data_IF_845740442045
#
_entry.id   IF_845740442045
#
_cell.length_a   1.000
_cell.length_b   1.000
_cell.length_c   1.000
_cell.angle_alpha   90.00
_cell.angle_beta   90.00
_cell.angle_gamma   90.00
#
_symmetry.space_group_name_H-M   'P 1'
#
loop_
_entity.id
_entity.type
_entity.pdbx_description
1 polymer ?
#
# COMPACT_ATOMS: atom_id res chain seq x y z
N UNK A 1 -7.87 34.46 3.85
CA UNK A 1 -8.66 32.61 4.51
C UNK A 1 -7.94 31.99 4.96
N UNK A 2 -6.45 31.54 4.65
CA UNK A 2 -5.63 30.42 5.33
C UNK A 2 -5.65 30.71 7.01
N UNK A 3 -5.61 31.94 7.33
CA UNK A 3 -5.39 32.55 8.81
C UNK A 3 -6.56 31.73 9.27
N UNK A 4 -7.64 31.96 8.58
CA UNK A 4 -8.94 31.55 9.79
C UNK A 4 -8.81 30.10 10.19
N UNK A 5 -8.52 29.07 9.16
CA UNK A 5 -8.67 27.62 9.63
C UNK A 5 -7.30 27.23 10.53
N UNK A 6 -6.10 28.12 10.53
CA UNK A 6 -5.53 27.74 11.66
C UNK A 6 -5.78 28.48 12.87
N UNK A 7 -6.45 29.30 13.24
CA UNK A 7 -6.88 29.71 14.15
C UNK A 7 -7.98 28.94 15.10
N UNK A 8 -9.20 28.21 13.90
CA UNK A 8 -9.72 27.24 14.43
C UNK A 8 -9.26 26.12 14.70
N UNK A 9 -8.41 26.07 14.37
CA UNK A 9 -7.54 24.58 14.76
C UNK A 9 -6.35 25.07 16.16
N UNK A 10 -6.51 25.78 16.26
CA UNK A 10 -5.66 26.59 17.59
C UNK A 10 -6.81 27.04 18.90
N UNK A 11 -8.08 27.03 18.22
CA UNK A 11 -9.17 27.31 19.15
C UNK A 11 -9.61 25.86 19.57
N UNK A 12 -9.29 24.19 19.48
CA UNK A 12 -9.64 23.20 19.32
C UNK A 12 -11.11 22.62 18.82
N UNK A 13 -11.59 23.72 17.37
CA UNK A 13 -12.56 24.11 16.63
C UNK A 13 -12.17 22.80 15.51
N UNK A 14 -11.69 21.39 15.58
CA UNK A 14 -11.19 20.94 14.44
C UNK A 14 -11.83 20.34 13.18
N UNK A 15 -12.99 19.87 13.73
CA UNK A 15 -13.94 19.85 12.45
C UNK A 15 -14.72 21.39 11.56
N UNK A 16 -14.53 22.24 12.09
CA UNK A 16 -14.89 23.33 11.18
C UNK A 16 -13.17 23.92 10.66
N UNK A 17 -12.37 23.75 11.18
CA UNK A 17 -11.04 24.07 10.75
C UNK A 17 -10.90 23.26 9.50
N UNK A 18 -10.84 21.46 9.67
CA UNK A 18 -11.49 21.02 8.54
C UNK A 18 -11.92 20.83 7.42
N UNK A 19 -13.55 21.73 7.79
CA UNK A 19 -14.44 21.88 6.81
C UNK A 19 -14.04 23.38 5.91
N UNK A 20 -13.49 23.96 6.61
CA UNK A 20 -13.20 25.44 6.06
C UNK A 20 -11.99 25.04 5.52
N UNK A 21 -10.88 24.15 5.27
CA UNK A 21 -10.04 23.86 4.99
C UNK A 21 -9.70 23.11 3.37
N UNK A 22 -11.37 22.57 2.90
CA UNK A 22 -11.85 21.73 2.25
C UNK A 22 -11.94 22.90 1.24
N UNK A 23 -13.03 23.69 1.68
CA UNK A 23 -13.54 24.84 1.02
C UNK A 23 -12.67 26.00 0.62
N UNK A 24 -11.51 26.01 1.13
CA UNK A 24 -10.29 26.68 0.94
C UNK A 24 -9.65 26.01 -0.51
N UNK A 25 -9.79 24.85 -0.63
CA UNK A 25 -8.94 24.24 -1.35
C UNK A 25 -10.03 23.71 -2.71
N UNK A 26 -10.93 24.01 -2.35
CA UNK A 26 -12.12 23.90 -3.44
C UNK A 26 -11.66 25.09 -4.19
N UNK A 27 -11.52 26.11 -3.75
CA UNK A 27 -11.77 27.60 -3.62
C UNK A 27 -10.50 27.47 -4.63
N UNK A 28 -9.29 27.04 -4.64
CA UNK A 28 -8.51 27.48 -4.80
C UNK A 28 -8.10 26.91 -5.83
N UNK A 29 -8.23 25.82 -6.09
CA UNK A 29 -8.74 25.01 -7.71
C UNK A 29 -9.63 25.51 -8.70
N UNK A 30 -10.91 25.85 -8.39
CA UNK A 30 -11.26 27.21 -8.85
C UNK A 30 -11.30 28.18 -9.58
N UNK A 31 -9.92 29.17 -8.60
CA UNK A 31 -9.45 30.32 -9.15
C UNK A 31 -8.05 30.19 -9.89
N UNK A 32 -7.18 29.54 -9.17
CA UNK A 32 -5.84 29.22 -9.71
C UNK A 32 -5.69 28.07 -10.40
N UNK A 33 -6.64 27.11 -10.48
CA UNK A 33 -6.13 25.83 -11.14
C UNK A 33 -5.13 25.00 -10.60
N UNK A 34 -5.54 23.82 -10.77
CA UNK A 34 -4.83 22.63 -10.10
C UNK A 34 -3.03 22.69 -10.23
N UNK A 35 -2.81 23.13 -10.91
CA UNK A 35 -1.18 23.20 -11.37
C UNK A 35 -0.65 24.45 -10.66
N UNK A 36 -1.25 25.67 -9.89
CA UNK A 36 -0.93 26.58 -9.06
C UNK A 36 -0.24 25.95 -7.84
N UNK A 37 0.86 26.39 -7.39
CA UNK A 37 1.79 25.87 -6.74
C UNK A 37 1.24 26.60 -4.78
N UNK A 38 -0.05 27.09 -5.38
CA UNK A 38 -0.77 27.72 -3.99
C UNK A 38 -2.03 26.82 -3.72
N UNK A 39 -2.48 25.83 -4.70
CA UNK A 39 -3.78 25.02 -5.10
C UNK A 39 -3.18 23.39 -4.72
N UNK A 40 -1.81 23.35 -5.23
CA UNK A 40 -1.30 21.78 -4.55
C UNK A 40 -1.71 21.77 -3.21
N UNK A 41 -2.31 20.66 -2.85
CA UNK A 41 -2.94 20.34 -1.37
C UNK A 41 -1.49 20.26 -0.63
N UNK A 42 -1.78 20.80 0.96
CA UNK A 42 -0.99 19.88 1.60
C UNK A 42 -0.89 18.58 1.09
N UNK A 43 0.72 18.20 0.81
CA UNK A 43 0.75 16.74 -0.19
C UNK A 43 0.47 15.42 0.73
N UNK A 44 -0.72 15.07 0.52
CA UNK A 44 -1.43 14.61 1.62
C UNK A 44 -0.57 13.04 1.63
N UNK A 45 0.27 13.34 2.52
CA UNK A 45 1.74 11.54 2.37
C UNK A 45 0.43 10.19 2.67
N UNK A 46 1.52 9.61 2.06
CA UNK A 46 1.00 7.98 2.51
C UNK A 46 0.69 7.78 3.97
N UNK A 47 -0.66 6.91 3.65
CA UNK A 47 -1.01 6.35 5.20
C UNK A 47 -0.52 4.64 5.06
N UNK A 48 0.33 4.59 6.32
CA UNK A 48 0.42 3.10 6.27
C UNK A 48 -0.56 2.46 7.65
N UNK A 49 -1.18 1.35 7.50
CA UNK A 49 -2.23 0.48 7.84
C UNK A 49 -1.63 -0.73 7.85
N UNK A 50 -1.37 -1.19 9.02
CA UNK A 50 -0.77 -2.40 9.53
C UNK A 50 -1.87 -3.26 10.04
N UNK A 51 -1.43 -4.63 9.99
CA UNK A 51 -2.26 -5.77 10.32
C UNK A 51 -2.41 -5.56 11.57
N UNK A 52 -3.19 -5.55 13.07
CA UNK A 52 -4.83 -6.11 11.83
C UNK A 52 -5.81 -4.68 12.22
N UNK A 53 -4.96 -3.67 12.28
CA UNK A 53 -5.73 -2.29 12.09
C UNK A 53 -7.10 -2.45 11.29
N UNK A 54 -7.77 -1.59 11.42
CA UNK A 54 -9.38 -1.46 10.65
C UNK A 54 -9.53 0.44 10.59
N UNK A 55 -8.13 1.00 10.49
CA UNK A 55 -8.03 2.25 10.60
C UNK A 55 -8.76 2.92 9.35
N UNK A 56 -9.47 4.31 9.14
CA UNK A 56 -9.93 4.44 7.82
C UNK A 56 -9.08 4.91 6.59
N UNK A 57 -8.82 4.03 5.13
CA UNK A 57 -8.58 5.02 4.50
C UNK A 57 -8.16 6.01 4.32
N UNK A 58 -7.66 6.54 4.22
CA UNK A 58 -7.20 7.76 3.93
C UNK A 58 -6.50 8.27 2.39
N UNK A 59 -6.09 7.61 2.13
CA UNK A 59 -5.41 7.77 0.86
C UNK A 59 -6.14 7.76 -0.69
N UNK A 60 -6.26 8.29 -1.89
CA UNK A 60 -7.06 8.26 -3.04
C UNK A 60 -7.16 7.02 -3.74
N UNK A 61 -5.81 6.01 -3.83
CA UNK A 61 -5.06 4.95 -3.82
C UNK A 61 -4.86 4.12 -3.12
N UNK A 62 -4.70 2.90 -3.21
CA UNK A 62 -4.35 1.89 -1.78
C UNK A 62 -3.40 0.52 -2.78
N UNK A 63 -2.59 0.29 -1.95
CA UNK A 63 -1.67 -0.62 -2.26
C UNK A 63 -1.39 -1.95 -1.08
N UNK A 64 -1.36 -3.19 -1.39
CA UNK A 64 -1.17 -4.18 -0.64
C UNK A 64 0.20 -4.66 -0.77
N UNK A 65 0.82 -4.61 0.68
CA UNK A 65 2.32 -5.28 0.12
C UNK A 65 2.08 -7.03 0.73
N UNK A 66 2.02 -7.80 -0.25
CA UNK A 66 1.77 -9.27 -0.07
C UNK A 66 3.49 -9.65 -0.34
N UNK A 67 4.11 -10.63 -0.08
CA UNK A 67 4.74 -11.73 -0.13
C UNK A 67 5.96 -11.88 0.88
N UNK A 68 6.88 -12.28 1.09
CA UNK A 68 8.23 -12.84 1.84
C UNK A 68 7.44 -11.45 2.91
N UNK A 69 7.52 -12.18 4.02
CA UNK A 69 7.90 -10.99 5.15
C UNK A 69 9.02 -11.31 6.21
N UNK A 70 9.59 -12.31 5.89
CA UNK A 70 11.08 -12.45 6.66
C UNK A 70 11.81 -11.83 6.62
N UNK A 71 12.21 -10.58 6.92
CA UNK A 71 13.75 -10.34 7.41
C UNK A 71 14.81 -10.57 6.93
N UNK A 72 15.06 -10.84 5.48
CA UNK A 72 16.44 -11.39 5.39
C UNK A 72 17.50 -10.83 5.57
N UNK A 73 18.61 -11.12 6.04
CA UNK A 73 19.95 -10.27 6.31
C UNK A 73 20.25 -10.01 5.00
N UNK A 74 20.81 -8.39 5.45
CA UNK A 74 21.65 -7.81 4.45
C UNK A 74 21.14 -6.66 3.24
N UNK A 75 19.49 -6.80 3.39
CA UNK A 75 19.03 -6.00 2.15
C UNK A 75 17.41 -4.67 3.25
N UNK A 76 17.77 -5.07 4.10
CA UNK A 76 16.40 -4.28 4.91
C UNK A 76 14.95 -4.64 4.19
N UNK A 77 13.84 -4.61 5.18
CA UNK A 77 12.18 -4.59 4.25
C UNK A 77 12.52 -3.76 3.39
N UNK A 78 12.12 -4.59 2.05
CA UNK A 78 11.21 -4.16 0.84
C UNK A 78 10.21 -3.40 1.22
N UNK A 79 9.25 -3.99 1.93
CA UNK A 79 8.23 -2.90 2.45
C UNK A 79 8.35 -1.74 3.10
N UNK A 80 9.27 -1.71 3.86
CA UNK A 80 9.84 -0.23 4.22
C UNK A 80 10.48 0.07 3.56
N UNK A 81 11.32 0.06 2.52
CA UNK A 81 11.60 0.78 1.31
C UNK A 81 10.66 1.06 0.13
N UNK A 82 9.43 0.45 0.06
CA UNK A 82 8.76 0.54 -1.10
C UNK A 82 8.05 2.04 -0.34
N UNK A 83 7.09 1.55 1.18
CA UNK A 83 6.82 2.91 1.60
C UNK A 83 7.20 3.91 1.99
N UNK A 84 8.42 3.84 2.40
CA UNK A 84 9.25 4.87 1.69
C UNK A 84 9.40 6.16 0.28
N UNK A 85 9.64 4.94 -0.59
CA UNK A 85 9.23 5.59 -1.70
C UNK A 85 8.29 5.95 -2.11
N UNK A 86 7.03 5.45 -1.53
CA UNK A 86 5.65 6.14 -2.00
C UNK A 86 5.17 7.55 -0.66
N UNK A 87 6.00 7.54 0.34
CA UNK A 87 5.92 8.78 1.31
C UNK A 87 5.18 10.04 1.03
N UNK A 88 5.51 10.40 -0.26
CA UNK A 88 5.00 11.48 -0.84
C UNK A 88 3.68 11.37 -1.69
N UNK A 89 3.29 10.51 -1.49
CA UNK A 89 2.14 10.04 -2.77
C UNK A 89 0.58 9.93 -1.67
N UNK A 90 -0.21 10.32 -2.19
CA UNK A 90 -2.00 10.06 -1.68
C UNK A 90 -2.26 8.67 -1.67
N UNK A 91 -1.72 7.84 -1.05
CA UNK A 91 -1.48 6.12 -1.20
C UNK A 91 -1.64 5.76 -0.01
N UNK A 92 -2.37 4.85 0.21
CA UNK A 92 -3.04 4.25 1.74
C UNK A 92 -2.16 2.46 1.36
N UNK A 93 -1.01 2.31 2.10
CA UNK A 93 -0.69 1.18 1.85
C UNK A 93 -0.85 0.08 3.47
N UNK A 94 -1.56 -0.73 2.96
CA UNK A 94 -1.51 -2.18 3.84
C UNK A 94 -0.65 -2.99 4.03
N UNK A 95 -0.20 -2.88 5.15
CA UNK A 95 1.43 -3.98 5.40
C UNK A 95 0.92 -4.78 5.87
N UNK A 96 0.69 -6.12 5.51
CA UNK A 96 0.60 -7.08 6.68
C UNK A 96 1.66 -7.41 7.95
N UNK A 97 2.54 -6.99 7.78
CA UNK A 97 3.63 -6.74 8.97
C UNK A 97 2.89 -6.55 10.07
N UNK A 98 2.75 -7.90 11.36
CA UNK A 98 2.13 -7.13 12.88
C UNK A 98 3.28 -7.10 13.82
N UNK A 99 3.79 -6.07 14.17
CA UNK A 99 4.43 -5.58 15.37
C UNK A 99 4.30 -6.63 16.54
N UNK A 100 3.03 -7.09 17.25
CA UNK A 100 2.67 -7.76 18.54
C UNK A 100 2.90 -9.15 17.87
N UNK A 101 3.56 -9.55 16.62
CA UNK A 101 3.90 -11.15 16.42
C UNK A 101 4.65 -11.54 17.33
N UNK A 102 4.73 -12.72 17.85
CA UNK A 102 5.50 -13.42 18.73
C UNK A 102 5.68 -15.26 18.04
N UNK A 103 6.36 -15.63 18.71
CA UNK A 103 7.03 -16.75 18.39
C UNK A 103 6.07 -18.05 19.22
N UNK A 104 5.03 -18.00 19.72
CA UNK A 104 4.41 -18.79 20.54
C UNK A 104 3.03 -18.79 19.62
N UNK A 105 3.13 -17.92 18.50
CA UNK A 105 1.61 -18.09 18.11
C UNK A 105 1.85 -19.51 16.63
N UNK A 106 0.48 -19.77 16.95
CA UNK A 106 0.13 -21.25 15.93
C UNK A 106 -0.18 -20.82 15.11
N UNK A 107 0.03 -21.84 13.62
CA UNK A 107 -1.01 -21.82 12.41
C UNK A 107 -1.89 -22.79 12.68
N UNK A 108 -2.96 -22.14 13.24
CA UNK A 108 -4.63 -23.15 13.51
C UNK A 108 -5.59 -22.17 13.19
N UNK A 109 -6.63 -22.71 12.78
CA UNK A 109 -7.13 -21.61 12.26
C UNK A 109 -8.36 -21.17 13.57
N UNK A 110 -8.09 -22.24 14.40
CA UNK A 110 -8.78 -21.64 16.22
C UNK A 110 -7.90 -20.93 17.10
N UNK A 111 -6.74 -20.64 16.52
CA UNK A 111 -5.77 -19.55 17.19
C UNK A 111 -6.40 -18.18 16.96
N UNK A 112 -6.85 -17.46 17.69
CA UNK A 112 -7.72 -16.62 17.16
C UNK A 112 -6.66 -15.13 16.48
N UNK A 113 -5.28 -15.44 16.80
CA UNK A 113 -4.83 -14.04 16.33
C UNK A 113 -3.91 -14.53 14.94
N UNK A 114 -3.75 -15.74 14.79
CA UNK A 114 -3.08 -16.27 13.71
C UNK A 114 -4.47 -15.97 12.43
N UNK A 115 -5.50 -16.36 13.24
CA UNK A 115 -7.06 -16.09 12.04
C UNK A 115 -7.00 -14.89 11.84
N UNK A 116 -7.31 -14.10 12.69
CA UNK A 116 -7.60 -12.25 12.46
C UNK A 116 -6.20 -11.79 11.25
N UNK A 117 -5.33 -12.31 11.64
CA UNK A 117 -4.22 -11.99 10.59
C UNK A 117 -4.76 -12.31 8.70
N UNK A 118 -4.66 -13.09 9.25
CA UNK A 118 -4.69 -14.42 7.70
C UNK A 118 -6.23 -13.41 7.00
N UNK A 119 -7.43 -13.65 7.96
CA UNK A 119 -8.44 -12.57 7.58
C UNK A 119 -8.45 -11.06 6.96
N UNK A 120 -7.81 -10.69 7.88
CA UNK A 120 -6.87 -9.26 7.49
C UNK A 120 -6.48 -9.09 6.31
N UNK A 121 -5.18 -10.31 5.57
CA UNK A 121 -4.67 -10.28 4.83
C UNK A 121 -5.46 -10.37 3.43
N UNK A 122 -6.56 -11.22 3.37
CA UNK A 122 -7.70 -11.33 2.19
C UNK A 122 -8.51 -10.10 1.99
N UNK A 123 -8.58 -9.42 3.13
CA UNK A 123 -9.93 -8.63 3.12
C UNK A 123 -9.20 -7.53 2.52
N UNK A 124 -7.90 -6.57 2.99
CA UNK A 124 -7.22 -6.14 2.70
C UNK A 124 -6.50 -5.69 1.19
N UNK A 125 -6.24 -7.11 1.04
CA UNK A 125 -5.67 -7.49 -0.53
C UNK A 125 -7.03 -7.23 -1.55
N UNK A 126 -8.16 -7.75 -1.06
CA UNK A 126 -9.30 -7.52 -2.04
C UNK A 126 -9.78 -5.63 -2.06
N UNK A 127 -9.42 -5.34 -1.46
CA UNK A 127 -10.42 -3.67 -1.35
C UNK A 127 -8.94 -2.71 -1.24
N UNK A 128 -7.22 -3.27 -1.82
CA UNK A 128 -6.44 -2.25 -2.25
C UNK A 128 -6.91 -2.28 -4.11
N UNK A 129 -6.05 -0.87 -4.23
CA UNK A 129 -6.16 -0.86 -6.26
C UNK A 129 -5.51 -1.69 -6.54
N UNK A 130 -4.30 -1.59 -6.13
CA UNK A 130 -3.24 -2.55 -6.42
C UNK A 130 -2.43 -4.11 -5.08
N UNK A 131 -1.86 -4.78 -5.54
CA UNK A 131 -1.20 -6.08 -4.69
C UNK A 131 0.03 -6.10 -5.64
N UNK A 132 1.17 -5.88 -4.57
CA UNK A 132 2.45 -5.70 -4.42
C UNK A 132 2.90 -7.16 -4.17
N UNK A 133 3.30 -8.29 -4.82
CA UNK A 133 4.01 -9.50 -4.26
C UNK A 133 5.40 -9.73 -4.44
N UNK A 134 6.13 -9.48 -3.64
CA UNK A 134 7.86 -9.56 -3.71
C UNK A 134 7.73 -11.46 -3.20
N UNK A 135 8.92 -11.79 -3.96
CA UNK A 135 9.07 -13.03 -3.77
C UNK A 135 10.72 -13.46 -3.59
N UNK A 136 11.19 -13.11 -2.16
CA UNK A 136 12.40 -13.04 -2.19
C UNK A 136 13.08 -14.55 -2.23
N UNK A 137 14.41 -14.76 -2.63
CA UNK A 137 15.25 -15.84 -3.38
C UNK A 137 15.54 -16.88 -1.88
N UNK A 138 15.39 -16.17 -0.66
CA UNK A 138 15.72 -16.82 0.50
C UNK A 138 14.72 -17.63 1.13
N UNK A 139 13.50 -17.96 0.55
CA UNK A 139 12.37 -18.37 1.20
C UNK A 139 11.47 -19.09 -0.32
N UNK A 140 10.85 -20.02 0.09
CA UNK A 140 10.11 -21.03 -0.95
C UNK A 140 8.88 -19.69 -1.25
N UNK A 141 8.02 -19.42 -0.20
CA UNK A 141 6.58 -18.19 -0.09
C UNK A 141 6.05 -18.92 -0.52
N UNK A 142 5.62 -19.98 -0.05
CA UNK A 142 4.08 -20.63 -0.70
C UNK A 142 2.86 -20.24 -0.55
N UNK A 143 2.67 -19.27 0.66
CA UNK A 143 1.70 -18.84 1.04
C UNK A 143 1.52 -17.58 -0.11
N UNK A 144 2.84 -16.61 -0.30
CA UNK A 144 2.53 -15.84 -0.98
C UNK A 144 2.43 -16.17 -2.81
N UNK A 145 2.87 -17.12 -3.45
CA UNK A 145 2.41 -18.15 -4.33
C UNK A 145 0.84 -18.24 -4.48
N UNK A 146 0.22 -18.71 -3.28
CA UNK A 146 -1.59 -18.97 -3.57
C UNK A 146 -1.80 -17.21 -3.59
N UNK A 147 -1.73 -16.65 -2.65
CA UNK A 147 -1.98 -15.59 -2.80
C UNK A 147 -2.24 -14.54 -4.51
N UNK A 148 -0.66 -14.62 -4.84
CA UNK A 148 -0.36 -14.27 -6.18
C UNK A 148 -1.21 -14.83 -7.29
N UNK A 149 -1.23 -15.92 -7.21
CA UNK A 149 -2.45 -17.08 -7.76
C UNK A 149 -3.86 -16.45 -7.97
N UNK A 150 -4.69 -15.80 -6.65
CA UNK A 150 -5.63 -15.43 -6.47
C UNK A 150 -5.93 -14.09 -7.19
N UNK A 151 -4.40 -13.03 -6.89
CA UNK A 151 -4.50 -11.89 -7.68
C UNK A 151 -4.40 -12.07 -8.88
N UNK A 152 -3.68 -12.88 -9.52
CA UNK A 152 -2.82 -12.46 -11.06
C UNK A 152 -4.28 -12.74 -12.02
N UNK A 153 -5.37 -13.20 -11.76
CA UNK A 153 -6.85 -12.97 -12.47
C UNK A 153 -7.73 -11.95 -12.99
N UNK A 154 -7.23 -10.91 -11.99
CA UNK A 154 -7.63 -9.76 -12.20
C UNK A 154 -6.62 -8.89 -12.85
N UNK A 155 -6.81 -8.54 -14.17
CA UNK A 155 -6.17 -7.86 -15.08
C UNK A 155 -5.72 -5.93 -14.20
N UNK A 156 -4.63 -5.77 -14.42
CA UNK A 156 -4.13 -4.88 -13.63
C UNK A 156 -4.08 -4.69 -12.00
N UNK A 157 -4.79 -5.84 -11.38
CA UNK A 157 -4.62 -6.06 -10.13
C UNK A 157 -2.71 -6.37 -8.82
N UNK A 158 -1.80 -6.96 -10.18
CA UNK A 158 -0.99 -7.41 -9.04
C UNK A 158 0.27 -6.77 -9.82
N UNK A 159 1.30 -6.57 -9.68
CA UNK A 159 2.67 -6.46 -9.89
C UNK A 159 3.30 -7.49 -8.88
N UNK A 160 3.71 -8.55 -9.76
CA UNK A 160 4.96 -9.82 -9.27
C UNK A 160 6.05 -9.22 -9.06
N UNK A 161 6.98 -9.66 -8.56
CA UNK A 161 8.62 -9.52 -7.86
C UNK A 161 9.31 -10.67 -7.80
N UNK A 162 9.69 -11.29 -8.96
CA UNK A 162 10.25 -12.94 -8.45
C UNK A 162 11.79 -12.62 -9.07
N UNK A 163 12.65 -11.84 -8.15
CA UNK A 163 14.17 -11.60 -8.37
C UNK A 163 15.07 -12.64 -8.55
N UNK A 164 16.32 -13.01 -9.56
CA UNK A 164 16.73 -14.02 -9.85
C UNK A 164 17.19 -14.72 -8.48
N UNK A 165 18.12 -15.55 -8.92
CA UNK A 165 17.75 -16.98 -8.08
C UNK A 165 16.37 -17.11 -7.16
N UNK A 166 15.00 -16.91 -7.46
CA UNK A 166 14.36 -17.31 -6.32
C UNK A 166 13.74 -18.62 -7.77
N UNK A 167 13.56 -19.61 -6.41
CA UNK A 167 13.48 -20.93 -7.04
C UNK A 167 11.82 -21.18 -7.91
N UNK A 168 11.33 -20.82 -8.26
CA UNK A 168 9.67 -20.69 -8.68
C UNK A 168 9.57 -19.90 -9.60
N UNK A 169 10.81 -18.82 -9.67
CA UNK A 169 11.03 -17.88 -10.46
C UNK A 169 10.13 -17.86 -12.34
N UNK A 170 10.54 -18.90 -12.99
CA UNK A 170 10.05 -19.06 -14.36
C UNK A 170 8.74 -19.67 -14.00
N UNK A 171 8.07 -20.02 -13.13
CA UNK A 171 6.60 -20.49 -12.90
C UNK A 171 6.11 -19.35 -12.58
N UNK A 172 6.48 -17.92 -12.12
CA UNK A 172 5.76 -16.59 -11.70
C UNK A 172 6.13 -15.58 -13.12
N UNK A 173 7.28 -16.09 -13.59
CA UNK A 173 7.24 -15.52 -15.38
C UNK A 173 5.99 -15.85 -16.12
N UNK A 174 6.29 -17.18 -16.45
CA UNK A 174 4.98 -17.72 -17.24
C UNK A 174 3.67 -17.07 -16.85
N UNK A 175 2.94 -16.79 -15.66
CA UNK A 175 2.01 -16.53 -14.82
C UNK A 175 1.49 -15.63 -15.31
N UNK A 176 3.01 -14.72 -15.03
CA UNK A 176 3.14 -12.96 -15.51
C UNK A 176 2.49 -13.02 -17.06
N UNK A 177 3.49 -13.38 -18.12
CA UNK A 177 3.31 -13.40 -19.24
C UNK A 177 2.05 -13.65 -19.78
N UNK A 178 1.19 -14.54 -19.10
CA UNK A 178 -0.20 -15.10 -19.67
C UNK A 178 -1.03 -14.37 -19.20
N UNK A 179 -0.91 -13.29 -18.26
CA UNK A 179 -1.99 -13.12 -17.21
C UNK A 179 -1.70 -11.22 -17.12
N UNK A 180 -0.72 -10.58 -16.53
CA UNK A 180 0.15 -9.74 -16.64
C UNK A 180 0.90 -9.14 -17.86
N UNK A 181 0.75 -8.26 -17.67
CA UNK A 181 1.49 -7.15 -19.01
C UNK A 181 3.01 -6.68 -18.70
N UNK A 182 3.55 -6.59 -17.10
CA UNK A 182 4.77 -5.69 -16.97
C UNK A 182 5.59 -6.68 -16.23
N UNK A 183 6.91 -6.55 -16.36
CA UNK A 183 7.94 -7.19 -15.30
C UNK A 183 8.87 -6.01 -15.45
N UNK A 184 8.74 -4.67 -14.57
CA UNK A 184 10.29 -3.96 -14.54
C UNK A 184 10.40 -3.15 -13.32
N UNK A 185 10.41 -1.73 -13.18
CA UNK A 185 11.46 -1.27 -12.44
C UNK A 185 9.81 -1.28 -11.16
N UNK A 186 9.90 -1.86 -9.52
CA UNK A 186 8.84 -1.58 -8.77
C UNK A 186 8.34 -0.80 -8.70
N UNK A 187 9.03 0.41 -8.39
CA UNK A 187 8.75 1.71 -7.78
C UNK A 187 7.85 3.03 -8.64
N UNK A 188 8.40 3.06 -9.99
CA UNK A 188 8.01 3.08 -11.66
C UNK A 188 6.42 2.36 -11.87
N UNK A 189 6.38 1.20 -12.05
CA UNK A 189 5.66 0.28 -12.17
C UNK A 189 4.06 0.71 -11.17
N UNK A 190 4.88 0.56 -9.84
CA UNK A 190 3.39 1.10 -8.74
C UNK A 190 3.12 2.51 -9.19
N UNK A 191 3.46 3.84 -9.42
CA UNK A 191 3.58 4.59 -10.06
C UNK A 191 2.34 5.02 -10.57
N UNK A 192 2.52 4.13 -11.78
CA UNK A 192 2.55 4.38 -13.28
C UNK A 192 1.21 3.68 -13.09
N UNK A 193 0.82 2.28 -12.53
CA UNK A 193 -0.51 1.60 -12.51
C UNK A 193 -1.37 2.10 -11.44
N UNK A 194 -1.05 2.75 -10.44
CA UNK A 194 -2.06 3.87 -9.52
C UNK A 194 -2.22 5.10 -9.93
N UNK A 195 -1.43 5.28 -11.14
CA UNK A 195 -1.31 6.64 -11.87
C UNK A 195 -1.54 7.93 -11.02
N UNK A 196 -1.04 8.28 -10.07
CA UNK A 196 0.06 9.05 -9.48
C UNK A 196 0.77 10.11 -10.06
N UNK A 197 1.12 10.24 -11.27
CA UNK A 197 2.25 10.75 -11.94
C UNK A 197 1.23 12.07 -12.50
N UNK A 198 -0.05 12.09 -12.33
CA UNK A 198 -1.33 13.02 -12.97
C UNK A 198 -2.23 14.08 -12.15
#
# INVERSE_FOLDING_TARGET
MAHLSLTYHSQGRQPEAETLGLQVMELRKKVLGPEHHHTMSPIQRSQIIRAPSEEPVTGIKSVFLAGTTAAVENNGDWRENLSALLSNYPVTIFNPNRPDWDSTWREDINFGPYREKVLWELDKKVAADLVVVYLHPATLAPISLLEFGLSAQVAGKVIAIAPEGYSKRANVQIVCQKFLDTMDQVHELVIDELHLNQ
#
